data_IF_627736055365
#
_entry.id   IF_627736055365
#
_cell.length_a   1.000
_cell.length_b   1.000
_cell.length_c   1.000
_cell.angle_alpha   90.00
_cell.angle_beta   90.00
_cell.angle_gamma   90.00
#
_symmetry.space_group_name_H-M   'P 1'
#
loop_
_entity.id
_entity.type
_entity.pdbx_description
1 polymer ?
#
# COMPACT_ATOMS: atom_id res chain seq x y z
N UNK A 1 38.99 2.95 -68.44
CA UNK A 1 37.76 3.44 -67.10
C UNK A 1 36.69 2.95 -66.64
N UNK A 2 36.23 2.29 -67.64
CA UNK A 2 34.90 1.74 -67.22
C UNK A 2 34.86 0.20 -66.31
N UNK A 3 35.99 -0.07 -66.24
CA UNK A 3 35.71 -1.19 -65.10
C UNK A 3 36.14 -1.11 -63.65
N UNK A 4 36.75 0.31 -63.54
CA UNK A 4 37.03 1.45 -61.81
C UNK A 4 35.75 1.50 -61.47
N UNK A 5 34.62 1.75 -62.35
CA UNK A 5 33.24 2.65 -61.87
C UNK A 5 32.80 1.62 -61.34
N UNK A 6 32.68 0.47 -62.33
CA UNK A 6 31.63 -0.83 -61.77
C UNK A 6 32.11 -1.41 -60.23
N UNK A 7 33.36 -1.37 -59.94
CA UNK A 7 33.61 -1.85 -58.81
C UNK A 7 33.68 -1.12 -57.90
N UNK A 8 33.78 0.51 -57.96
CA UNK A 8 33.32 1.31 -57.28
C UNK A 8 31.76 1.38 -56.46
N UNK A 9 30.57 1.14 -57.67
CA UNK A 9 29.62 0.78 -57.55
C UNK A 9 28.94 -0.21 -56.82
N UNK A 10 29.52 -1.28 -57.01
CA UNK A 10 29.46 -2.58 -56.09
C UNK A 10 30.12 -2.49 -54.76
N UNK A 11 31.00 -1.43 -54.40
CA UNK A 11 31.56 -1.56 -53.14
C UNK A 11 30.45 -0.59 -52.08
N UNK A 12 30.31 0.54 -52.86
CA UNK A 12 29.07 1.60 -52.32
C UNK A 12 27.45 0.77 -52.14
N UNK A 13 26.98 -0.03 -52.97
CA UNK A 13 26.28 -0.95 -52.77
C UNK A 13 26.25 -2.09 -51.34
N UNK A 14 27.16 -2.11 -51.37
CA UNK A 14 27.80 -3.26 -49.94
C UNK A 14 27.58 -2.63 -48.61
N UNK A 15 28.68 -1.16 -48.94
CA UNK A 15 28.80 -0.37 -47.33
C UNK A 15 26.64 0.49 -47.23
N UNK A 16 26.02 0.44 -48.65
CA UNK A 16 24.64 0.77 -48.08
C UNK A 16 23.57 -0.82 -47.54
N UNK A 17 23.90 -1.67 -47.75
CA UNK A 17 23.01 -2.91 -47.40
C UNK A 17 23.43 -3.38 -46.07
N UNK A 18 24.68 -3.33 -45.54
CA UNK A 18 25.35 -3.29 -44.32
C UNK A 18 24.76 -2.21 -43.69
N UNK A 19 24.19 -0.71 -43.54
CA UNK A 19 23.98 0.36 -42.82
C UNK A 19 22.13 -0.07 -42.69
N UNK A 20 21.65 -0.82 -43.58
CA UNK A 20 20.26 -1.03 -43.10
C UNK A 20 19.91 -2.35 -42.69
N UNK A 21 20.94 -3.34 -42.40
CA UNK A 21 20.62 -4.10 -41.81
C UNK A 21 21.19 -4.24 -40.21
N UNK A 22 21.50 -3.21 -40.10
CA UNK A 22 22.06 -3.05 -38.27
C UNK A 22 21.05 -2.01 -37.98
N UNK A 23 19.92 -1.43 -38.47
CA UNK A 23 19.04 -0.72 -38.06
C UNK A 23 17.34 -1.73 -37.67
N UNK A 24 17.47 -2.87 -38.69
CA UNK A 24 16.42 -3.51 -38.44
C UNK A 24 16.10 -4.46 -37.66
N UNK A 25 17.57 -4.80 -36.43
CA UNK A 25 17.08 -5.58 -35.14
C UNK A 25 16.79 -5.09 -34.02
N UNK A 26 16.44 -3.28 -33.91
CA UNK A 26 16.35 -3.36 -32.58
C UNK A 26 15.07 -2.76 -32.04
N UNK A 27 13.77 -2.52 -33.13
CA UNK A 27 12.66 -2.63 -32.47
C UNK A 27 11.95 -3.36 -31.67
N UNK A 28 11.91 -5.09 -31.59
CA UNK A 28 11.65 -6.64 -31.09
C UNK A 28 12.23 -6.31 -29.85
N UNK A 29 13.57 -6.28 -29.57
CA UNK A 29 14.06 -6.77 -28.32
C UNK A 29 14.34 -5.93 -27.03
N UNK A 30 13.67 -4.44 -27.26
CA UNK A 30 12.60 -3.22 -26.14
C UNK A 30 11.84 -3.90 -25.36
N UNK A 31 10.88 -4.73 -26.31
CA UNK A 31 9.75 -4.84 -25.52
C UNK A 31 9.76 -6.04 -24.19
N UNK A 32 10.28 -7.05 -25.60
CA UNK A 32 10.37 -8.01 -24.40
C UNK A 32 11.59 -8.05 -23.29
N UNK A 33 12.79 -7.38 -23.44
CA UNK A 33 13.21 -6.93 -22.20
C UNK A 33 12.32 -6.13 -20.98
N UNK A 34 11.51 -5.44 -21.53
CA UNK A 34 11.03 -4.23 -20.63
C UNK A 34 10.03 -5.07 -19.26
N UNK A 35 9.24 -5.91 -20.57
CA UNK A 35 8.40 -6.81 -20.08
C UNK A 35 9.10 -7.94 -19.48
N UNK A 36 10.25 -8.73 -19.38
CA UNK A 36 10.94 -9.18 -17.92
C UNK A 36 10.99 -8.62 -17.25
N UNK A 37 11.79 -7.48 -17.48
CA UNK A 37 11.89 -6.44 -16.35
C UNK A 37 11.17 -6.13 -15.08
N UNK A 38 9.84 -5.67 -15.63
CA UNK A 38 8.61 -5.44 -14.84
C UNK A 38 8.52 -6.72 -13.76
N UNK A 39 8.20 -8.23 -14.76
CA UNK A 39 7.83 -9.03 -14.04
C UNK A 39 8.63 -9.74 -12.89
N UNK A 40 10.27 -9.67 -12.81
CA UNK A 40 11.12 -9.89 -12.30
C UNK A 40 10.62 -8.70 -10.71
N UNK A 41 10.71 -7.70 -11.37
CA UNK A 41 10.60 -6.23 -10.61
C UNK A 41 9.03 -6.60 -9.75
N UNK A 42 8.31 -7.06 -10.16
CA UNK A 42 7.03 -7.09 -10.01
C UNK A 42 7.30 -8.48 -8.47
N UNK A 43 7.99 -9.42 -8.99
CA UNK A 43 7.90 -10.54 -8.31
C UNK A 43 8.76 -10.57 -6.60
N UNK A 44 10.22 -9.06 -6.98
CA UNK A 44 10.81 -9.63 -6.06
C UNK A 44 9.91 -8.17 -4.66
N UNK A 45 9.39 -7.39 -5.50
CA UNK A 45 8.96 -6.18 -4.68
C UNK A 45 7.18 -7.16 -3.97
N UNK A 46 6.87 -7.96 -4.63
CA UNK A 46 5.85 -8.56 -4.15
C UNK A 46 6.70 -9.40 -3.10
N UNK A 47 7.31 -10.28 -3.19
CA UNK A 47 7.72 -11.38 -2.02
C UNK A 47 8.19 -10.48 -0.76
N UNK A 48 8.96 -9.20 -0.95
CA UNK A 48 9.64 -8.43 0.31
C UNK A 48 8.44 -7.61 0.86
N UNK A 49 7.87 -7.45 0.18
CA UNK A 49 6.48 -6.00 0.78
C UNK A 49 4.85 -6.94 1.09
N UNK A 50 5.05 -8.46 0.44
CA UNK A 50 3.79 -8.83 1.02
C UNK A 50 3.93 -9.36 2.51
N UNK A 51 5.20 -9.71 3.30
CA UNK A 51 4.57 -10.05 4.59
C UNK A 51 4.96 -8.35 5.11
N UNK A 52 5.04 -6.82 4.77
CA UNK A 52 5.28 -6.36 5.94
C UNK A 52 3.46 -5.82 5.15
N UNK A 53 2.51 -6.16 4.68
CA UNK A 53 1.35 -5.74 4.49
C UNK A 53 0.69 -6.18 5.01
N UNK A 54 0.78 -7.53 5.42
CA UNK A 54 -0.26 -8.70 6.13
C UNK A 54 -1.16 -8.05 7.09
N UNK A 55 -0.37 -7.39 8.36
CA UNK A 55 -0.92 -6.63 9.56
C UNK A 55 -1.89 -5.60 8.84
N UNK A 56 -1.58 -4.82 7.97
CA UNK A 56 -2.53 -3.93 8.05
C UNK A 56 -4.07 -4.25 7.26
N UNK A 57 -3.55 -5.57 6.40
CA UNK A 57 -4.98 -6.66 6.36
C UNK A 57 -5.75 -7.04 7.23
N UNK A 58 -5.18 -7.33 8.24
CA UNK A 58 -5.26 -7.74 9.46
C UNK A 58 -6.03 -6.59 10.21
N UNK A 59 -5.87 -5.59 10.65
CA UNK A 59 -5.96 -4.86 11.29
C UNK A 59 -7.80 -3.88 11.13
N UNK A 60 -7.50 -4.26 9.31
CA UNK A 60 -8.89 -3.70 8.31
C UNK A 60 -10.27 -4.88 8.53
N UNK A 61 -9.99 -5.86 8.80
CA UNK A 61 -10.76 -7.14 8.80
C UNK A 61 -11.18 -7.31 10.23
N UNK A 62 -10.71 -6.72 11.17
CA UNK A 62 -11.61 -6.34 12.67
C UNK A 62 -13.37 -6.12 12.17
N UNK A 63 -13.81 -7.22 12.95
CA UNK A 63 -15.19 -6.97 12.92
C UNK A 63 -15.60 -5.94 14.03
N UNK A 64 -16.79 -5.08 13.85
CA UNK A 64 -17.61 -4.78 14.82
C UNK A 64 -17.58 -5.15 16.48
N UNK A 65 -18.07 -6.51 16.40
CA UNK A 65 -18.26 -7.45 17.64
C UNK A 65 -16.55 -7.33 17.76
N UNK A 66 -15.69 -7.46 17.32
CA UNK A 66 -14.46 -7.90 18.39
C UNK A 66 -13.94 -6.93 18.57
N UNK A 67 -14.27 -5.27 18.11
CA UNK A 67 -13.80 -4.37 18.11
C UNK A 67 -14.60 -3.94 19.67
N UNK A 68 -15.90 -4.03 19.75
CA UNK A 68 -16.52 -4.26 21.22
C UNK A 68 -16.69 -5.06 21.75
N UNK A 69 -15.71 -6.58 21.49
CA UNK A 69 -14.79 -7.41 22.61
C UNK A 69 -14.17 -6.50 23.32
N UNK A 70 -12.96 -5.94 22.40
CA UNK A 70 -11.84 -5.25 23.57
C UNK A 70 -12.44 -4.00 24.03
N UNK A 71 -13.49 -3.60 23.71
CA UNK A 71 -14.16 -2.14 24.35
C UNK A 71 -14.35 -2.96 25.76
N UNK A 72 -15.41 -4.03 25.84
CA UNK A 72 -15.69 -4.59 26.84
C UNK A 72 -14.69 -5.48 27.72
N UNK A 73 -13.73 -5.62 27.27
CA UNK A 73 -12.92 -6.21 28.02
C UNK A 73 -11.81 -4.90 29.09
N UNK A 74 -12.40 -3.70 28.70
CA UNK A 74 -11.74 -2.49 29.28
C UNK A 74 -12.86 -2.13 30.34
N UNK A 75 -12.65 -2.69 31.98
CA UNK A 75 -13.43 -2.06 32.25
C UNK A 75 -13.21 -1.65 33.64
N UNK A 76 -13.91 0.01 33.74
CA UNK A 76 -13.66 0.76 35.05
C UNK A 76 -15.21 0.89 35.70
N UNK A 77 -14.66 0.76 36.95
CA UNK A 77 -15.38 0.22 38.00
C UNK A 77 -16.54 1.58 38.29
N UNK A 78 -16.29 3.04 38.11
CA UNK A 78 -16.11 4.17 38.06
C UNK A 78 -15.43 5.23 37.52
N UNK A 79 -16.09 6.82 37.21
CA UNK A 79 -15.64 7.26 36.71
C UNK A 79 -14.46 7.50 37.66
N UNK A 80 -14.05 7.66 39.10
CA UNK A 80 -13.12 7.82 39.61
C UNK A 80 -12.04 7.07 39.19
N UNK A 81 -12.11 5.84 38.78
CA UNK A 81 -10.82 5.17 37.78
C UNK A 81 -11.00 5.17 36.67
N UNK A 82 -11.53 5.71 36.07
CA UNK A 82 -11.33 6.28 34.62
C UNK A 82 -10.52 7.66 34.76
N UNK A 83 -10.91 8.87 35.21
CA UNK A 83 -10.09 9.77 36.00
C UNK A 83 -8.84 9.73 36.58
N UNK A 84 -8.83 8.49 37.19
CA UNK A 84 -7.55 8.13 37.91
C UNK A 84 -6.29 7.75 36.79
N UNK A 85 -7.30 6.47 35.96
CA UNK A 85 -6.50 6.38 34.74
C UNK A 85 -6.35 7.16 33.37
N UNK A 86 -6.56 8.40 34.04
CA UNK A 86 -6.41 9.43 32.51
C UNK A 86 -6.72 9.62 31.56
N UNK A 87 -8.15 8.45 31.35
CA UNK A 87 -9.17 7.94 30.22
C UNK A 87 -10.25 9.06 30.01
N UNK A 88 -10.64 9.67 30.90
CA UNK A 88 -11.77 10.36 31.00
C UNK A 88 -11.40 11.85 30.36
N UNK A 89 -12.37 12.30 29.76
CA UNK A 89 -14.04 11.73 29.34
C UNK A 89 -13.56 10.47 27.92
N UNK A 90 -14.47 10.01 28.58
CA UNK A 90 -15.00 8.70 27.45
C UNK A 90 -16.26 8.40 26.60
N UNK A 91 -15.70 8.70 25.45
CA UNK A 91 -17.00 8.50 24.50
C UNK A 91 -17.08 7.37 23.85
N UNK A 92 -18.61 7.66 23.26
CA UNK A 92 -19.89 6.27 23.08
C UNK A 92 -18.08 5.47 22.06
N UNK A 93 -18.55 3.89 22.00
CA UNK A 93 -17.30 3.89 20.91
C UNK A 93 -15.92 3.39 21.28
N UNK A 94 -15.50 4.12 22.60
CA UNK A 94 -14.39 4.18 23.22
C UNK A 94 -14.26 3.18 23.62
N UNK A 95 -13.09 2.12 24.53
CA UNK A 95 -12.61 0.75 25.45
C UNK A 95 -13.52 1.48 26.15
N UNK A 96 -14.27 0.71 27.26
CA UNK A 96 -14.75 1.13 28.53
C UNK A 96 -16.01 2.45 28.69
N UNK A 97 -16.08 2.64 27.55
CA UNK A 97 -17.68 3.64 27.31
C UNK A 97 -18.33 2.39 27.94
N UNK A 98 -19.61 2.49 28.61
CA UNK A 98 -20.93 1.97 29.27
C UNK A 98 -21.67 2.95 29.26
N UNK A 99 -23.28 2.90 28.92
CA UNK A 99 -24.38 3.57 29.47
C UNK A 99 -24.49 3.75 31.38
N UNK A 100 -24.22 2.46 31.59
CA UNK A 100 -24.11 2.83 33.35
C UNK A 100 -22.91 3.84 34.03
N UNK A 101 -22.33 4.34 32.89
CA UNK A 101 -21.24 5.51 33.54
C UNK A 101 -21.34 6.65 32.55
N UNK A 102 -22.49 6.78 31.73
CA UNK A 102 -23.14 8.45 30.95
C UNK A 102 -24.54 8.26 31.92
N UNK A 103 -24.61 9.46 32.48
CA UNK A 103 -25.49 9.67 34.13
C UNK A 103 -26.96 10.04 33.46
N UNK A 104 -26.49 11.00 31.91
CA UNK A 104 -27.47 11.36 30.93
C UNK A 104 -27.64 10.58 29.60
N UNK A 105 -27.03 10.04 29.42
CA UNK A 105 -26.79 9.70 27.95
C UNK A 105 -26.46 9.77 26.56
N UNK A 106 -25.94 10.82 27.23
CA UNK A 106 -25.49 11.82 25.76
C UNK A 106 -24.44 11.45 24.78
N UNK A 107 -23.97 10.18 25.28
CA UNK A 107 -22.40 9.40 24.79
C UNK A 107 -21.23 9.86 25.24
N UNK A 108 -21.07 10.71 26.35
CA UNK A 108 -19.98 10.91 26.71
C UNK A 108 -20.31 10.66 28.23
N UNK A 109 -19.43 9.49 28.39
CA UNK A 109 -19.22 9.00 29.96
C UNK A 109 -17.93 9.84 30.93
N UNK A 110 -18.10 9.80 32.10
CA UNK A 110 -17.20 10.37 33.21
C UNK A 110 -16.57 11.66 32.68
N UNK A 111 -17.50 12.98 32.32
CA UNK A 111 -17.51 13.88 32.20
C UNK A 111 -16.53 14.67 33.06
N UNK A 112 -15.93 15.73 33.52
CA UNK A 112 -15.09 16.63 34.30
C UNK A 112 -16.29 17.73 34.82
N UNK A 113 -17.52 18.13 34.15
CA UNK A 113 -18.51 19.01 35.05
C UNK A 113 -19.46 18.03 34.41
N UNK A 114 -20.68 18.12 35.76
CA UNK A 114 -21.51 17.22 36.10
C UNK A 114 -22.97 18.06 35.80
N UNK A 115 -22.94 18.04 34.16
CA UNK A 115 -23.76 18.32 33.33
C UNK A 115 -24.87 19.51 34.12
N UNK A 116 -24.93 20.63 33.80
CA UNK A 116 -26.00 21.57 33.55
C UNK A 116 -25.75 21.95 31.85
#
# INVERSE_FOLDING_TARGET
MRQNYRNFLRTEKRRHAWRGARQSRSGWKSFTGQVAALAVFGAVVGWNAVPRVKGIVDNMSRSPEEIAAVERSVYYRNCDAARAAGVAPIYAGSPGYRDTLDGDSDGIACEPYWGM
#
